data_IF_083153365973
#
_entry.id   IF_083153365973
#
_cell.length_a   1.000
_cell.length_b   1.000
_cell.length_c   1.000
_cell.angle_alpha   90.00
_cell.angle_beta   90.00
_cell.angle_gamma   90.00
#
_symmetry.space_group_name_H-M   'P 1'
#
loop_
_entity.id
_entity.type
_entity.pdbx_description
1 polymer ?
#
# COMPACT_ATOMS: atom_id res chain seq x y z
N UNK A 1 -13.96 -22.19 -15.03
CA UNK A 1 -12.76 -21.77 -14.74
C UNK A 1 -12.27 -20.01 -14.91
N UNK A 2 -12.34 -19.44 -16.36
CA UNK A 2 -11.56 -18.38 -15.95
C UNK A 2 -12.48 -17.23 -15.60
N UNK A 3 -14.09 -17.48 -16.01
CA UNK A 3 -15.47 -16.41 -15.70
C UNK A 3 -14.74 -16.45 -13.97
N UNK A 4 -14.47 -17.85 -13.27
CA UNK A 4 -14.74 -17.31 -12.00
C UNK A 4 -13.82 -16.15 -11.53
N UNK A 5 -12.43 -16.85 -11.76
CA UNK A 5 -11.19 -15.76 -11.60
C UNK A 5 -11.70 -14.54 -11.72
N UNK A 6 -12.20 -14.17 -12.91
CA UNK A 6 -12.49 -12.77 -13.77
C UNK A 6 -13.50 -12.42 -12.85
N UNK A 7 -14.55 -13.14 -12.10
CA UNK A 7 -15.45 -12.48 -11.18
C UNK A 7 -14.66 -12.07 -9.62
N UNK A 8 -13.69 -12.82 -9.29
CA UNK A 8 -12.63 -12.61 -8.19
C UNK A 8 -12.07 -11.63 -8.14
N UNK A 9 -11.66 -11.66 -9.68
CA UNK A 9 -10.43 -10.14 -9.68
C UNK A 9 -11.46 -8.50 -9.53
N UNK A 10 -12.32 -8.82 -9.70
CA UNK A 10 -13.35 -7.63 -10.12
C UNK A 10 -13.97 -7.26 -8.91
N UNK A 11 -14.32 -8.57 -7.69
CA UNK A 11 -14.78 -8.29 -6.36
C UNK A 11 -13.75 -7.85 -5.59
N UNK A 12 -12.25 -8.22 -5.43
CA UNK A 12 -11.35 -7.88 -4.56
C UNK A 12 -11.15 -6.47 -5.24
N UNK A 13 -10.95 -5.98 -6.44
CA UNK A 13 -11.23 -4.51 -6.96
C UNK A 13 -11.58 -3.68 -6.19
N UNK A 14 -12.73 -4.09 -5.94
CA UNK A 14 -14.06 -2.94 -6.00
C UNK A 14 -14.19 -3.34 -4.17
N UNK A 15 -13.88 -4.33 -3.37
CA UNK A 15 -13.85 -4.58 -2.28
C UNK A 15 -12.42 -3.36 -1.53
N UNK A 16 -11.16 -3.61 -2.61
CA UNK A 16 -10.00 -2.85 -1.72
C UNK A 16 -10.29 -1.26 -2.25
N UNK A 17 -10.89 -1.03 -3.25
CA UNK A 17 -11.05 0.36 -3.20
C UNK A 17 -12.24 1.03 -2.22
N UNK A 18 -13.36 0.03 -1.76
CA UNK A 18 -14.00 0.65 -0.68
C UNK A 18 -13.18 0.84 0.38
N UNK A 19 -12.65 -0.16 0.80
CA UNK A 19 -12.15 -0.43 1.85
C UNK A 19 -10.70 1.28 1.88
N UNK A 20 -10.07 1.11 0.83
CA UNK A 20 -9.18 2.65 0.95
C UNK A 20 -9.64 3.74 1.63
N UNK A 21 -10.89 3.74 0.73
CA UNK A 21 -12.14 5.22 1.20
C UNK A 21 -12.60 5.03 2.75
N UNK A 22 -12.65 3.84 3.15
CA UNK A 22 -13.00 4.06 4.95
C UNK A 22 -11.79 4.30 5.65
N UNK A 23 -10.49 3.56 5.29
CA UNK A 23 -9.23 3.62 5.76
C UNK A 23 -8.88 5.31 5.85
N UNK A 24 -9.04 6.18 4.72
CA UNK A 24 -8.59 7.27 4.70
C UNK A 24 -9.41 8.00 5.60
N UNK A 25 -10.56 7.50 5.62
CA UNK A 25 -11.53 8.46 6.43
C UNK A 25 -11.44 8.36 8.04
N UNK A 26 -10.94 7.05 8.29
CA UNK A 26 -10.32 7.09 9.27
C UNK A 26 -9.01 7.43 10.26
N UNK A 27 -8.50 7.67 9.53
CA UNK A 27 -7.03 7.95 9.45
C UNK A 27 -7.31 9.86 9.97
N UNK A 28 -8.42 10.08 8.78
CA UNK A 28 -8.20 11.99 8.66
C UNK A 28 -9.12 12.44 10.25
N UNK A 29 -9.73 11.35 10.33
CA UNK A 29 -10.55 11.75 11.64
C UNK A 29 -9.75 11.50 13.21
N UNK A 30 -8.46 10.57 12.94
CA UNK A 30 -7.39 9.88 13.73
C UNK A 30 -6.45 11.11 14.06
N UNK A 31 -6.14 11.95 12.58
CA UNK A 31 -5.15 12.75 12.73
C UNK A 31 -5.61 14.37 13.55
N UNK A 32 -7.14 14.44 13.23
CA UNK A 32 -8.22 15.40 14.00
C UNK A 32 -7.52 15.87 15.83
N UNK A 33 -7.33 14.45 16.06
CA UNK A 33 -7.42 13.77 17.64
C UNK A 33 -5.88 14.62 17.75
N UNK A 34 -4.94 13.91 16.79
CA UNK A 34 -3.94 14.12 17.51
C UNK A 34 -2.81 15.54 17.44
N UNK A 35 -3.47 16.53 16.86
CA UNK A 35 -3.60 17.64 16.07
C UNK A 35 -2.37 18.07 14.87
N UNK A 36 -2.10 16.62 14.28
CA UNK A 36 -1.44 16.76 13.72
C UNK A 36 -1.87 16.77 11.83
N UNK A 37 -0.53 17.11 11.09
CA UNK A 37 -1.79 17.41 10.05
C UNK A 37 -1.99 15.62 8.89
N UNK A 38 -3.49 15.79 8.46
CA UNK A 38 -3.93 14.58 8.13
C UNK A 38 -2.64 13.92 7.18
N UNK A 39 -2.29 14.88 6.13
CA UNK A 39 -0.99 14.16 5.47
C UNK A 39 -0.43 13.35 6.26
N UNK A 40 0.62 14.14 6.91
CA UNK A 40 1.75 13.55 7.97
C UNK A 40 1.46 11.93 8.41
N UNK A 41 0.08 11.91 9.00
CA UNK A 41 -0.32 10.90 9.82
C UNK A 41 -1.24 9.83 8.39
N UNK A 42 -1.60 10.34 7.91
CA UNK A 42 -2.10 9.18 6.25
C UNK A 42 -0.96 8.73 5.65
N UNK A 43 0.44 9.55 5.80
CA UNK A 43 1.63 9.02 4.89
C UNK A 43 2.68 7.88 5.92
N UNK A 44 2.54 8.25 7.34
CA UNK A 44 3.52 7.09 8.12
C UNK A 44 2.66 6.10 8.50
N UNK A 45 1.64 6.06 8.68
CA UNK A 45 0.20 5.27 9.02
C UNK A 45 0.36 4.37 7.62
N UNK A 46 0.13 4.81 6.67
CA UNK A 46 -0.02 4.06 5.25
C UNK A 46 0.73 3.28 4.88
N UNK A 47 1.88 3.98 5.12
CA UNK A 47 3.53 4.06 4.83
C UNK A 47 3.53 2.24 5.38
N UNK A 48 3.41 2.59 6.76
CA UNK A 48 3.85 0.98 8.00
C UNK A 48 2.51 -0.05 6.87
N UNK A 49 1.63 0.47 7.01
CA UNK A 49 0.40 -0.59 6.44
C UNK A 49 0.76 -1.73 5.25
N UNK A 50 0.97 -0.78 3.79
CA UNK A 50 1.70 -1.34 3.04
C UNK A 50 2.65 -1.92 3.19
N UNK A 51 3.78 -1.99 4.14
CA UNK A 51 5.08 -2.45 4.53
C UNK A 51 5.06 -4.52 5.01
N UNK A 52 3.84 -4.01 5.53
CA UNK A 52 3.32 -5.09 6.39
C UNK A 52 3.51 -6.72 5.32
N UNK A 53 2.89 -6.29 4.42
CA UNK A 53 2.95 -7.35 3.14
C UNK A 53 4.30 -8.21 2.54
N UNK A 54 5.55 -6.84 2.71
CA UNK A 54 6.33 -7.28 2.26
C UNK A 54 7.33 -7.45 3.77
N UNK A 55 7.15 -7.47 4.75
CA UNK A 55 7.79 -7.49 5.72
C UNK A 55 7.49 -9.22 6.19
N UNK A 56 6.30 -9.64 5.96
CA UNK A 56 5.48 -11.28 5.89
C UNK A 56 6.11 -11.62 4.47
N UNK A 57 6.77 -11.26 3.18
CA UNK A 57 7.25 -11.77 2.38
C UNK A 57 8.88 -12.19 2.91
N UNK A 58 9.72 -11.57 3.66
CA UNK A 58 10.71 -11.51 3.90
C UNK A 58 11.18 -12.63 5.19
N UNK A 59 10.09 -12.28 6.42
CA UNK A 59 10.30 -13.63 7.09
C UNK A 59 9.98 -15.07 6.36
N UNK A 60 9.06 -15.17 5.37
CA UNK A 60 8.70 -16.17 4.88
C UNK A 60 10.07 -16.91 3.60
N UNK A 61 10.82 -15.49 3.37
CA UNK A 61 12.04 -16.09 2.20
C UNK A 61 12.94 -16.54 3.28
N UNK A 62 12.82 -16.08 4.59
CA UNK A 62 14.13 -16.44 5.28
C UNK A 62 13.89 -18.06 5.76
N UNK A 63 13.16 -18.43 6.28
CA UNK A 63 12.17 -19.88 6.22
C UNK A 63 12.39 -21.01 5.16
N UNK A 64 11.80 -20.25 3.85
CA UNK A 64 12.19 -20.86 3.10
C UNK A 64 13.65 -21.08 2.19
N UNK A 65 14.80 -20.27 3.27
CA UNK A 65 16.05 -20.29 2.21
C UNK A 65 16.14 -19.63 0.93
N UNK A 66 14.91 -18.94 0.39
CA UNK A 66 15.32 -17.84 -0.28
C UNK A 66 15.32 -16.75 -0.42
N UNK A 67 16.16 -15.90 -0.25
CA UNK A 67 17.01 -14.62 -0.20
C UNK A 67 17.07 -13.93 -0.77
N UNK A 68 16.90 -14.40 -2.06
CA UNK A 68 16.74 -13.54 -3.41
C UNK A 68 15.70 -13.38 -3.67
N UNK A 69 14.50 -13.93 -3.63
CA UNK A 69 13.31 -13.52 -3.43
C UNK A 69 12.51 -12.12 -2.42
N UNK A 70 13.70 -12.03 -1.31
CA UNK A 70 13.14 -10.98 -0.27
C UNK A 70 13.81 -9.71 -0.81
N UNK A 71 15.32 -9.58 -1.27
CA UNK A 71 16.02 -8.68 -1.79
C UNK A 71 14.99 -8.22 -3.31
N UNK A 72 14.99 -8.78 -4.20
CA UNK A 72 13.87 -8.89 -5.66
C UNK A 72 12.89 -7.67 -4.88
N UNK A 73 12.09 -8.37 -4.09
CA UNK A 73 10.54 -8.01 -3.53
C UNK A 73 10.91 -6.39 -2.76
N UNK A 74 12.06 -6.31 -1.82
CA UNK A 74 12.49 -5.28 -1.53
C UNK A 74 12.75 -4.11 -2.42
N UNK A 75 13.65 -3.85 -3.62
CA UNK A 75 14.40 -3.57 -4.26
C UNK A 75 13.03 -2.91 -5.07
N UNK A 76 12.33 -3.99 -5.67
CA UNK A 76 11.06 -3.80 -6.68
C UNK A 76 10.75 -2.65 -6.20
N UNK A 77 10.21 -2.97 -5.06
CA UNK A 77 8.49 -1.59 -4.35
C UNK A 77 9.64 -0.90 -3.92
N UNK A 78 10.44 -0.76 -3.55
CA UNK A 78 11.26 0.86 -3.73
C UNK A 78 11.25 1.39 -4.78
N UNK A 79 11.63 0.69 -5.82
CA UNK A 79 11.99 1.23 -7.22
C UNK A 79 10.47 1.35 -7.90
N UNK A 80 9.46 0.92 -7.62
CA UNK A 80 7.56 1.36 -7.57
C UNK A 80 7.66 2.23 -7.12
N UNK A 81 7.96 3.29 -5.73
CA UNK A 81 7.50 3.69 -4.79
C UNK A 81 8.43 4.98 -5.41
N UNK A 82 9.44 4.77 -5.56
CA UNK A 82 10.03 6.54 -6.11
C UNK A 82 9.72 6.72 -7.66
N UNK A 83 9.44 5.69 -8.63
CA UNK A 83 9.33 5.91 -9.78
C UNK A 83 7.90 6.54 -10.41
N UNK A 84 6.74 5.62 -9.38
CA UNK A 84 5.33 5.61 -9.96
C UNK A 84 4.84 6.11 -9.24
N UNK A 85 4.84 5.85 -7.61
CA UNK A 85 4.13 6.21 -6.80
C UNK A 85 4.29 7.71 -6.32
N UNK A 86 5.27 8.35 -5.61
CA UNK A 86 5.65 9.43 -5.83
C UNK A 86 5.21 10.52 -6.81
N UNK A 87 5.70 10.34 -7.95
CA UNK A 87 5.62 11.24 -9.07
C UNK A 87 3.92 10.85 -9.33
N UNK A 88 3.30 9.91 -9.65
CA UNK A 88 1.61 9.93 -9.64
C UNK A 88 1.33 10.94 -8.36
N UNK A 89 1.10 11.06 -7.12
CA UNK A 89 0.80 11.70 -6.27
C UNK A 89 1.21 13.05 -6.58
N UNK A 90 2.25 13.44 -6.51
CA UNK A 90 3.07 14.84 -6.70
C UNK A 90 2.20 15.29 -7.76
N UNK A 91 1.98 14.70 -9.07
CA UNK A 91 1.25 15.33 -9.75
C UNK A 91 -0.22 15.78 -10.38
N UNK A 92 -0.94 14.67 -9.05
CA UNK A 92 -2.32 14.38 -8.50
C UNK A 92 -2.06 16.06 -7.60
N UNK A 93 -1.70 16.19 -6.57
CA UNK A 93 -1.26 17.19 -6.19
C UNK A 93 -0.93 18.38 -6.34
N UNK A 94 -0.17 18.47 -7.64
CA UNK A 94 0.18 20.04 -8.05
C UNK A 94 -1.09 20.19 -8.64
N UNK A 95 -2.16 19.24 -9.28
CA UNK A 95 -3.45 19.78 -9.69
C UNK A 95 -4.53 20.19 -8.48
N UNK A 96 -4.88 20.68 -7.52
CA UNK A 96 -5.74 20.62 -6.48
C UNK A 96 -5.19 21.96 -5.60
#
# INVERSE_FOLDING_TARGET
MVIIHLVFYLASFLIIWYCSGIIISLVDRFSHRLKLSSFSVSFFLLGILTSIPEFSIGINSIINQTPDIFIGNLLGSSLILFIFVIPSFSHFWQRR
#
